data_IF_858721408811
#
_entry.id   IF_858721408811
#
_cell.length_a   1.000
_cell.length_b   1.000
_cell.length_c   1.000
_cell.angle_alpha   90.00
_cell.angle_beta   90.00
_cell.angle_gamma   90.00
#
_symmetry.space_group_name_H-M   'P 1'
#
loop_
_entity.id
_entity.type
_entity.pdbx_description
1 polymer ?
#
# COMPACT_ATOMS: atom_id res chain seq x y z
N UNK A 1 -34.54 5.16 16.92
CA UNK A 1 -34.52 6.60 15.08
C UNK A 1 -33.51 6.81 15.40
N UNK A 2 -32.56 6.76 15.88
CA UNK A 2 -30.77 6.98 15.74
C UNK A 2 -29.56 6.70 14.36
N UNK A 3 -30.04 5.16 13.90
CA UNK A 3 -29.12 4.13 13.63
C UNK A 3 -29.47 4.42 12.37
N UNK A 4 -30.81 4.83 11.75
CA UNK A 4 -31.71 4.84 9.69
C UNK A 4 -30.47 6.25 9.59
N UNK A 5 -30.55 7.30 10.27
CA UNK A 5 -30.27 8.90 10.23
C UNK A 5 -28.31 8.26 9.51
N UNK A 6 -27.69 7.51 10.36
CA UNK A 6 -26.08 7.24 10.24
C UNK A 6 -26.18 5.84 9.05
N UNK A 7 -27.37 4.80 8.81
CA UNK A 7 -27.40 4.26 7.64
C UNK A 7 -27.45 5.32 6.19
N UNK A 8 -28.56 6.27 6.12
CA UNK A 8 -28.91 7.43 4.82
C UNK A 8 -27.56 8.09 5.13
N UNK A 9 -26.56 8.80 5.82
CA UNK A 9 -25.48 9.50 5.81
C UNK A 9 -24.29 8.89 5.19
N UNK A 10 -24.24 7.04 5.39
CA UNK A 10 -23.40 6.04 4.82
C UNK A 10 -23.63 5.96 3.25
N UNK A 11 -25.20 5.74 2.83
CA UNK A 11 -25.43 5.23 1.21
C UNK A 11 -25.03 6.71 0.68
N UNK A 12 -25.23 7.95 1.56
CA UNK A 12 -25.35 9.14 0.50
C UNK A 12 -23.36 9.68 0.59
N UNK A 13 -22.88 8.88 1.31
CA UNK A 13 -21.31 8.97 1.27
C UNK A 13 -20.94 8.62 -0.04
N UNK A 14 -21.77 7.01 0.25
CA UNK A 14 -21.24 5.91 -0.96
C UNK A 14 -21.50 6.20 -2.83
N UNK A 15 -23.06 7.23 -2.50
CA UNK A 15 -23.51 7.49 -3.55
C UNK A 15 -22.42 8.96 -4.51
N UNK A 16 -21.95 9.29 -3.46
CA UNK A 16 -21.27 10.69 -4.11
C UNK A 16 -19.62 9.76 -4.57
N UNK A 17 -19.74 9.27 -5.49
CA UNK A 17 -18.80 8.90 -6.39
C UNK A 17 -18.24 9.80 -6.72
N UNK A 18 -16.61 10.48 -6.44
CA UNK A 18 -16.33 11.37 -7.11
C UNK A 18 -15.94 10.57 -8.57
N UNK A 19 -16.67 11.31 -9.64
CA UNK A 19 -15.97 11.04 -10.67
C UNK A 19 -14.42 10.79 -10.82
N UNK A 20 -14.02 9.95 -11.34
CA UNK A 20 -12.36 9.04 -11.21
C UNK A 20 -11.85 9.88 -12.86
N UNK A 21 -12.27 11.19 -12.51
CA UNK A 21 -11.57 12.39 -13.90
C UNK A 21 -10.19 13.00 -13.03
N UNK A 22 -9.48 12.19 -13.29
CA UNK A 22 -8.00 12.52 -12.68
C UNK A 22 -7.77 13.49 -11.28
N UNK A 23 -7.54 12.74 -10.51
CA UNK A 23 -6.80 12.60 -8.86
C UNK A 23 -5.29 13.76 -9.23
N UNK A 24 -5.40 14.88 -9.28
CA UNK A 24 -4.45 16.05 -8.92
C UNK A 24 -3.97 16.49 -10.92
N UNK A 25 -4.24 17.99 -10.14
CA UNK A 25 -4.04 19.06 -11.64
C UNK A 25 -2.43 18.97 -12.07
N UNK A 26 -2.05 17.94 -11.50
CA UNK A 26 -0.32 17.77 -12.22
C UNK A 26 -0.84 16.76 -13.72
N UNK A 27 -1.69 15.50 -13.02
CA UNK A 27 -1.88 14.42 -13.99
C UNK A 27 -2.42 14.50 -15.29
N UNK A 28 -3.72 15.90 -14.91
CA UNK A 28 -4.72 16.31 -16.14
C UNK A 28 -3.57 17.28 -17.13
N UNK A 29 -2.67 18.09 -16.78
CA UNK A 29 -2.08 19.06 -17.44
C UNK A 29 -1.26 18.01 -18.23
N UNK A 30 -0.65 17.38 -17.68
CA UNK A 30 0.60 16.17 -18.78
C UNK A 30 -0.11 15.49 -19.62
N UNK A 31 -1.75 14.57 -19.32
CA UNK A 31 -2.26 14.28 -20.15
C UNK A 31 -3.17 14.86 -21.28
N UNK A 32 -3.41 16.57 -21.24
CA UNK A 32 -4.14 17.17 -21.87
C UNK A 32 -2.92 17.85 -22.49
N UNK A 33 -1.83 17.66 -22.19
CA UNK A 33 -0.42 18.49 -23.32
C UNK A 33 -0.07 17.51 -24.49
N UNK A 34 -0.04 16.22 -23.88
CA UNK A 34 0.34 14.78 -24.54
C UNK A 34 -1.11 14.37 -26.05
N UNK A 35 -2.02 14.80 -25.48
CA UNK A 35 -2.90 14.53 -26.18
C UNK A 35 -3.17 15.55 -27.07
N UNK A 36 -2.72 16.79 -26.89
CA UNK A 36 -2.75 17.94 -27.92
C UNK A 36 -2.04 18.18 -28.60
N UNK A 37 -0.52 17.24 -28.55
CA UNK A 37 0.36 16.94 -29.28
C UNK A 37 0.13 15.94 -30.00
N UNK A 38 -1.20 14.85 -30.15
CA UNK A 38 -1.33 13.75 -31.20
C UNK A 38 -0.75 12.33 -30.66
N UNK A 39 0.05 12.32 -29.22
CA UNK A 39 0.25 11.47 -28.70
C UNK A 39 -0.64 10.50 -27.59
N UNK A 40 -1.86 10.27 -27.89
CA UNK A 40 -2.62 9.61 -27.43
C UNK A 40 -2.59 8.46 -26.61
N UNK A 41 -1.27 7.55 -27.31
CA UNK A 41 -1.16 6.16 -26.81
C UNK A 41 0.08 6.56 -25.39
N UNK A 42 0.31 7.62 -25.43
CA UNK A 42 1.07 7.82 -23.57
C UNK A 42 -0.05 8.38 -23.02
N UNK A 43 -1.12 8.88 -22.86
CA UNK A 43 -2.35 9.26 -22.07
C UNK A 43 -2.65 7.51 -21.40
N UNK A 44 -2.86 6.72 -22.40
CA UNK A 44 -3.12 5.63 -22.15
C UNK A 44 -2.93 4.73 -21.22
N UNK A 45 -1.31 5.10 -20.95
CA UNK A 45 -0.12 4.58 -20.30
C UNK A 45 0.48 4.77 -18.79
N UNK A 46 -0.76 6.25 -18.30
CA UNK A 46 -0.30 6.50 -17.33
C UNK A 46 -1.07 5.94 -15.96
N UNK A 47 -2.16 5.47 -16.30
CA UNK A 47 -2.67 4.52 -15.34
C UNK A 47 -1.87 3.38 -14.86
N UNK A 48 -1.39 2.42 -15.64
CA UNK A 48 -0.07 1.62 -15.60
C UNK A 48 0.91 2.48 -14.57
N UNK A 49 1.70 3.81 -15.04
CA UNK A 49 2.43 3.73 -14.57
C UNK A 49 2.21 4.57 -12.83
N UNK A 50 1.34 4.98 -12.60
CA UNK A 50 0.74 5.27 -11.46
C UNK A 50 0.63 4.27 -10.46
N UNK A 51 0.01 2.83 -10.69
CA UNK A 51 -0.14 1.65 -10.18
C UNK A 51 1.13 1.06 -10.39
N UNK A 52 2.31 1.16 -10.68
CA UNK A 52 3.64 0.89 -10.95
C UNK A 52 4.49 1.49 -9.58
N UNK A 53 4.74 2.62 -9.37
CA UNK A 53 4.91 3.54 -8.49
C UNK A 53 4.25 3.47 -7.35
N UNK A 54 3.23 3.02 -7.39
CA UNK A 54 2.57 2.87 -6.00
C UNK A 54 2.97 1.55 -5.22
N UNK A 55 2.96 1.11 -6.32
CA UNK A 55 3.41 -0.90 -5.56
C UNK A 55 4.45 -0.48 -5.55
N UNK A 56 5.74 -0.65 -5.91
CA UNK A 56 7.20 -0.26 -5.46
C UNK A 56 7.58 -0.54 -3.94
N UNK A 57 7.00 0.91 -3.11
CA UNK A 57 6.73 0.86 -1.62
C UNK A 57 6.33 -0.13 -0.80
N UNK A 58 5.01 -0.73 -1.11
CA UNK A 58 4.73 -1.44 -0.45
C UNK A 58 5.42 -3.33 -0.83
N UNK A 59 6.16 -3.61 -1.72
CA UNK A 59 6.83 -4.59 -2.11
C UNK A 59 8.13 -4.35 -1.40
N UNK A 60 8.51 -3.34 -1.45
CA UNK A 60 9.84 -2.91 -0.45
C UNK A 60 9.51 -3.32 1.04
N UNK A 61 8.80 -2.80 1.73
CA UNK A 61 7.98 -2.98 3.06
C UNK A 61 7.94 -4.69 3.08
N UNK A 62 6.99 -4.84 2.43
CA UNK A 62 6.90 -6.47 2.42
C UNK A 62 8.05 -7.11 2.42
N UNK A 63 9.18 -6.80 1.30
CA UNK A 63 10.16 -7.79 1.74
C UNK A 63 11.07 -7.52 3.37
N UNK A 64 11.06 -6.31 3.47
CA UNK A 64 12.01 -5.72 4.58
C UNK A 64 11.58 -6.66 6.04
N UNK A 65 10.23 -6.46 6.01
CA UNK A 65 9.47 -7.09 7.38
C UNK A 65 9.53 -8.98 7.03
N UNK A 66 8.83 -9.34 6.17
CA UNK A 66 9.70 -10.43 6.22
C UNK A 66 10.76 -10.95 6.15
N UNK A 67 12.25 -10.30 5.70
CA UNK A 67 13.31 -11.16 6.53
C UNK A 67 13.56 -10.75 7.46
N UNK A 68 13.49 -9.43 8.13
CA UNK A 68 13.24 -9.48 9.92
C UNK A 68 12.59 -10.32 10.36
N UNK A 69 11.53 -10.43 10.54
CA UNK A 69 10.45 -11.32 10.97
C UNK A 69 11.34 -12.92 10.78
N UNK A 70 11.85 -13.74 9.86
CA UNK A 70 12.68 -14.64 9.62
C UNK A 70 13.96 -14.73 10.34
N UNK A 71 14.61 -13.53 10.03
CA UNK A 71 15.98 -13.60 11.17
C UNK A 71 15.37 -13.70 12.82
N UNK A 72 14.45 -12.82 12.88
CA UNK A 72 13.98 -13.01 14.70
C UNK A 72 13.73 -13.56 15.32
N UNK A 73 12.59 -14.39 14.71
CA UNK A 73 12.43 -15.59 14.77
C UNK A 73 13.55 -16.75 14.94
N UNK A 74 14.34 -16.94 14.21
CA UNK A 74 15.58 -17.58 14.43
C UNK A 74 17.06 -17.11 15.41
N UNK A 75 16.83 -15.99 16.24
CA UNK A 75 17.62 -15.38 17.29
C UNK A 75 16.81 -15.81 17.84
N UNK A 76 15.51 -15.84 18.00
CA UNK A 76 14.65 -16.39 19.37
C UNK A 76 14.79 -17.64 19.73
N UNK A 77 15.40 -18.72 18.71
CA UNK A 77 15.25 -20.00 18.85
C UNK A 77 17.17 -20.38 19.44
N UNK A 78 17.91 -19.26 18.94
CA UNK A 78 19.26 -19.64 19.41
C UNK A 78 19.43 -18.98 21.02
N UNK A 79 18.89 -18.31 21.35
CA UNK A 79 18.65 -17.42 22.39
C UNK A 79 17.91 -18.60 23.71
N UNK A 80 16.63 -18.74 23.33
CA UNK A 80 16.08 -20.10 24.14
C UNK A 80 17.24 -21.36 24.39
N UNK A 81 17.67 -21.65 23.44
CA UNK A 81 18.85 -23.18 23.30
C UNK A 81 19.80 -22.31 24.52
N UNK A 82 20.97 -21.44 24.38
CA UNK A 82 21.82 -20.77 24.94
C UNK A 82 21.24 -20.79 26.15
N UNK A 83 19.80 -20.47 26.87
CA UNK A 83 19.36 -19.55 28.34
C UNK A 83 19.39 -21.59 28.97
N UNK A 84 18.59 -22.61 28.07
CA UNK A 84 18.65 -23.93 28.23
C UNK A 84 20.04 -24.25 28.54
N UNK A 85 21.11 -24.38 28.02
CA UNK A 85 22.41 -24.40 28.02
C UNK A 85 22.63 -24.00 29.56
N UNK A 86 22.69 -22.61 29.87
CA UNK A 86 22.92 -22.07 30.82
C UNK A 86 22.57 -22.39 32.24
N UNK A 87 21.09 -22.45 32.02
CA UNK A 87 19.70 -23.24 33.17
C UNK A 87 20.64 -24.54 33.85
N UNK A 88 21.06 -25.26 32.48
CA UNK A 88 21.37 -26.70 32.95
C UNK A 88 23.04 -26.59 33.73
N UNK A 89 23.68 -25.35 33.69
CA UNK A 89 25.42 -25.39 33.79
C UNK A 89 25.06 -25.12 35.36
N UNK A 90 24.00 -24.57 35.45
CA UNK A 90 23.63 -23.58 36.94
C UNK A 90 23.31 -24.35 38.03
N UNK A 91 22.63 -25.95 37.78
CA UNK A 91 21.59 -26.71 38.55
C UNK A 91 22.94 -27.46 38.70
#
# INVERSE_FOLDING_TARGET
MRTWKVWLVIVILLAVSPELMAQCAMCRGTVESTVSNGRSVVASNLNLGIVYLLMIPYLIVASITYLWYRNSKREYGRRLEIAGRVKRALS
#
